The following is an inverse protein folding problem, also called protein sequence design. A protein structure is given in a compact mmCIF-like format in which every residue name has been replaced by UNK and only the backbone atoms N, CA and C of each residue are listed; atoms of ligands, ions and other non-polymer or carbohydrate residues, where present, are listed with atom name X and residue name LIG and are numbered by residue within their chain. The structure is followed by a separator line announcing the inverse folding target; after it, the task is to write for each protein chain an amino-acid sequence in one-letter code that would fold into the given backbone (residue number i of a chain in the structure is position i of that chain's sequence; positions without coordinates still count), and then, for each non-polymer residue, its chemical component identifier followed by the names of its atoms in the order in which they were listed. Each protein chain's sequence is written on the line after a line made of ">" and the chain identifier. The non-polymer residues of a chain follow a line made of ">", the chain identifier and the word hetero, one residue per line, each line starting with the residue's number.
data_IF_212436790448
#
_entry.id   IF_212436790448
#
_cell.length_a   1.000
_cell.length_b   1.000
_cell.length_c   1.000
_cell.angle_alpha   90.00
_cell.angle_beta   90.00
_cell.angle_gamma   90.00
#
_symmetry.space_group_name_H-M   'P 1'
#
loop_
_entity.id
_entity.type
_entity.pdbx_description
1 polymer ?
#
# COMPACT_ATOMS: atom_id res chain seq x y z
N UNK A 1 -26.33 -19.53 4.78
CA UNK A 1 -27.64 -18.96 4.39
C UNK A 1 -27.55 -17.42 4.48
N UNK A 2 -27.90 -16.78 3.57
CA UNK A 2 -27.70 -15.24 2.98
C UNK A 2 -28.20 -14.90 3.24
N UNK A 3 -28.46 -13.14 3.52
CA UNK A 3 -29.70 -12.36 3.78
C UNK A 3 -28.85 -11.18 3.42
N UNK A 4 -29.63 -10.04 2.10
CA UNK A 4 -29.23 -9.05 1.44
C UNK A 4 -30.17 -8.09 1.49
N UNK A 5 -30.11 -7.27 2.30
CA UNK A 5 -30.53 -5.79 2.75
C UNK A 5 -30.29 -4.39 2.01
N UNK A 6 -29.24 -4.62 1.67
CA UNK A 6 -28.60 -3.68 0.45
C UNK A 6 -29.30 -2.42 0.06
N UNK A 7 -28.78 -1.09 0.01
CA UNK A 7 -29.35 -0.35 -1.13
C UNK A 7 -30.91 0.11 -0.10
N UNK A 8 -30.93 0.46 1.31
CA UNK A 8 -31.99 0.73 1.51
C UNK A 8 -32.06 1.69 2.55
N UNK A 9 -33.29 2.23 3.27
CA UNK A 9 -33.04 3.12 4.08
C UNK A 9 -33.13 3.38 5.79
N UNK A 10 -32.52 1.79 5.82
CA UNK A 10 -32.34 1.43 7.25
C UNK A 10 -31.32 2.43 8.33
N UNK A 11 -32.15 2.96 9.01
CA UNK A 11 -31.13 4.20 9.84
C UNK A 11 -30.56 3.00 11.56
N UNK A 12 -30.99 2.02 11.80
CA UNK A 12 -30.91 1.40 13.08
C UNK A 12 -30.98 0.26 12.87
N UNK A 13 -30.10 -0.98 13.51
CA UNK A 13 -30.26 -2.36 13.81
C UNK A 13 -30.62 -2.22 15.23
N UNK A 14 -31.58 -3.12 15.78
CA UNK A 14 -31.85 -3.09 17.10
C UNK A 14 -31.62 -4.57 17.81
N UNK A 15 -31.93 -4.37 19.10
CA UNK A 15 -31.50 -5.40 19.66
C UNK A 15 -32.44 -6.79 19.05
N UNK A 16 -31.90 -7.83 18.84
CA UNK A 16 -32.41 -9.13 18.34
C UNK A 16 -32.97 -9.59 17.15
N UNK A 17 -32.75 -8.00 15.95
CA UNK A 17 -33.86 -8.68 14.69
C UNK A 17 -33.28 -9.69 14.13
N UNK A 18 -32.02 -10.30 14.01
CA UNK A 18 -31.82 -11.14 13.35
C UNK A 18 -32.06 -12.55 14.42
N UNK A 19 -32.33 -12.23 15.43
CA UNK A 19 -32.58 -13.11 16.36
C UNK A 19 -32.73 -14.74 16.04
N UNK A 20 -33.79 -15.01 15.05
CA UNK A 20 -34.50 -16.25 14.43
C UNK A 20 -33.94 -16.61 13.27
N UNK A 21 -32.95 -15.88 12.79
CA UNK A 21 -31.59 -16.43 12.09
C UNK A 21 -30.57 -17.02 12.63
N UNK A 22 -30.50 -17.94 13.17
CA UNK A 22 -29.50 -18.31 13.79
C UNK A 22 -28.91 -19.42 12.37
N UNK A 23 -28.81 -19.68 11.57
CA UNK A 23 -27.89 -19.96 10.66
C UNK A 23 -27.39 -18.77 9.71
N UNK A 24 -27.43 -17.75 9.93
CA UNK A 24 -26.87 -17.03 8.95
C UNK A 24 -25.67 -16.72 8.88
N UNK A 25 -25.34 -17.12 7.58
CA UNK A 25 -23.91 -17.14 7.37
C UNK A 25 -23.38 -15.65 6.83
N UNK A 26 -24.28 -14.91 5.60
CA UNK A 26 -23.20 -13.80 5.21
C UNK A 26 -24.95 -12.73 5.43
N UNK A 27 -24.44 -11.66 5.73
CA UNK A 27 -25.41 -10.35 5.84
C UNK A 27 -24.74 -9.19 4.79
N UNK A 28 -25.51 -8.59 4.19
CA UNK A 28 -25.51 -7.47 3.35
C UNK A 28 -26.50 -6.41 3.70
N UNK A 29 -25.67 -5.27 4.68
CA UNK A 29 -26.48 -4.12 4.42
C UNK A 29 -25.71 -2.94 4.22
N UNK A 30 -25.35 -2.99 3.15
CA UNK A 30 -24.60 -1.93 2.54
C UNK A 30 -25.12 -1.07 1.86
N UNK A 31 -24.96 -0.04 1.71
CA UNK A 31 -25.88 1.11 1.15
C UNK A 31 -27.06 2.01 1.57
N UNK A 32 -27.19 1.44 2.65
CA UNK A 32 -27.83 2.12 4.22
C UNK A 32 -27.69 3.49 4.71
N UNK A 33 -28.21 4.13 5.70
CA UNK A 33 -27.90 4.81 6.29
C UNK A 33 -27.72 4.68 8.04
N UNK A 34 -26.99 3.50 8.10
CA UNK A 34 -26.84 2.82 9.39
C UNK A 34 -25.91 3.72 10.55
N UNK A 35 -26.29 4.61 11.07
CA UNK A 35 -25.44 5.20 12.18
C UNK A 35 -25.49 4.63 13.78
N UNK A 36 -26.43 3.65 13.80
CA UNK A 36 -26.51 2.65 14.82
C UNK A 36 -26.65 1.54 14.56
N UNK A 37 -25.62 0.75 15.33
CA UNK A 37 -26.25 -1.11 15.35
C UNK A 37 -26.41 -1.31 17.06
N UNK A 38 -27.34 -1.92 17.16
CA UNK A 38 -26.91 -2.41 19.36
C UNK A 38 -26.51 -3.32 19.16
N UNK A 39 -25.73 -3.45 20.84
CA UNK A 39 -24.46 -4.01 20.63
C UNK A 39 -24.90 -5.41 21.04
N UNK A 40 -26.28 -5.58 20.85
CA UNK A 40 -26.94 -7.24 21.09
C UNK A 40 -27.63 -7.59 19.94
N UNK A 41 -27.41 -6.65 18.61
CA UNK A 41 -28.15 -7.33 17.13
C UNK A 41 -28.12 -8.84 16.81
N UNK A 42 -26.43 -9.28 16.71
CA UNK A 42 -25.54 -10.16 16.51
C UNK A 42 -25.51 -11.44 17.79
N UNK A 43 -25.52 -11.19 18.15
CA UNK A 43 -25.65 -12.35 19.70
C UNK A 43 -26.17 -13.59 19.33
N UNK A 44 -27.00 -14.04 18.57
CA UNK A 44 -27.66 -15.49 17.77
C UNK A 44 -26.90 -15.87 16.29
N UNK A 45 -26.49 -15.00 15.98
CA UNK A 45 -25.52 -15.09 14.83
C UNK A 45 -24.41 -15.66 14.22
N UNK A 46 -24.23 -16.75 15.22
CA UNK A 46 -22.67 -17.61 15.92
C UNK A 46 -21.99 -17.57 14.34
N UNK A 47 -22.64 -18.09 13.36
CA UNK A 47 -22.36 -18.82 12.24
C UNK A 47 -22.24 -17.53 10.91
N UNK A 48 -22.15 -16.38 11.42
CA UNK A 48 -22.00 -14.97 10.49
C UNK A 48 -20.46 -15.26 10.10
N UNK A 49 -19.98 -15.47 8.71
CA UNK A 49 -18.69 -15.30 8.11
C UNK A 49 -18.18 -14.17 7.40
N UNK A 50 -19.71 -13.63 6.76
CA UNK A 50 -19.08 -12.33 6.52
C UNK A 50 -20.12 -11.47 6.49
N UNK A 51 -19.77 -9.85 7.00
CA UNK A 51 -20.87 -8.61 7.21
C UNK A 51 -20.43 -7.53 6.22
N UNK A 52 -21.46 -7.22 5.37
CA UNK A 52 -21.04 -5.72 4.75
C UNK A 52 -21.89 -4.85 5.33
N UNK A 53 -21.52 -3.80 5.71
CA UNK A 53 -21.71 -2.91 5.89
C UNK A 53 -21.26 -1.49 5.01
N UNK A 54 -20.52 -1.69 3.87
CA UNK A 54 -19.98 -0.37 3.43
C UNK A 54 -21.21 0.86 3.05
N UNK A 55 -20.94 1.53 2.53
CA UNK A 55 -21.43 2.67 2.79
C UNK A 55 -22.45 3.17 3.50
N UNK A 56 -22.34 3.26 5.04
CA UNK A 56 -23.20 3.44 6.09
C UNK A 56 -22.61 4.79 6.61
N UNK A 57 -23.56 4.89 7.96
CA UNK A 57 -23.33 6.63 8.54
C UNK A 57 -22.29 5.80 10.31
N UNK A 58 -21.62 4.92 10.14
CA UNK A 58 -21.19 3.77 11.51
C UNK A 58 -20.27 4.80 12.46
N UNK A 59 -20.00 5.26 13.12
CA UNK A 59 -18.87 6.59 13.91
C UNK A 59 -18.16 5.21 14.93
N UNK A 60 -19.50 4.44 15.47
CA UNK A 60 -18.19 3.49 16.99
C UNK A 60 -18.53 2.16 16.98
N UNK A 61 -17.46 1.26 17.09
CA UNK A 61 -17.87 -0.11 16.69
C UNK A 61 -16.78 -1.15 18.27
N UNK A 62 -18.01 -0.92 19.61
CA UNK A 62 -17.00 -0.79 20.76
C UNK A 62 -17.60 -2.13 21.52
N UNK A 63 -16.71 -2.61 22.74
CA UNK A 63 -16.87 -3.21 23.73
C UNK A 63 -18.19 -2.59 24.27
N UNK A 64 -19.67 -2.48 24.80
CA UNK A 64 -20.16 -1.87 25.19
C UNK A 64 -20.72 -0.42 24.57
N UNK A 65 -19.82 -0.20 23.56
CA UNK A 65 -20.44 0.33 22.18
C UNK A 65 -21.68 -0.58 21.16
N UNK A 66 -22.54 0.65 19.99
CA UNK A 66 -22.76 -0.04 19.08
C UNK A 66 -21.81 -0.81 18.32
N UNK A 67 -22.41 -1.75 17.34
CA UNK A 67 -21.99 -2.92 16.77
C UNK A 67 -20.90 -3.88 17.54
N UNK A 68 -21.02 -4.51 18.88
CA UNK A 68 -20.34 -5.42 19.07
C UNK A 68 -20.30 -6.75 18.40
N UNK A 69 -19.46 -7.03 18.00
CA UNK A 69 -18.30 -8.55 17.43
C UNK A 69 -18.40 -10.06 17.99
N UNK A 70 -18.25 -9.72 18.95
CA UNK A 70 -17.71 -10.44 20.39
C UNK A 70 -17.83 -12.05 20.30
N UNK A 71 -19.52 -11.74 19.66
CA UNK A 71 -20.33 -13.50 19.44
C UNK A 71 -19.79 -14.06 18.41
N UNK A 72 -19.50 -13.33 17.31
CA UNK A 72 -19.20 -13.72 16.02
C UNK A 72 -17.87 -14.32 15.61
N UNK A 73 -17.43 -15.51 16.24
CA UNK A 73 -16.15 -15.86 16.32
C UNK A 73 -15.63 -16.58 14.69
N UNK A 74 -16.86 -16.72 14.48
CA UNK A 74 -16.16 -17.24 12.80
C UNK A 74 -16.25 -16.33 11.73
N UNK A 75 -16.53 -14.75 12.17
CA UNK A 75 -16.61 -13.75 10.75
C UNK A 75 -14.98 -13.61 10.56
N UNK A 76 -15.12 -14.10 8.76
CA UNK A 76 -14.09 -13.95 7.77
C UNK A 76 -14.13 -12.64 6.97
N UNK A 77 -14.99 -11.81 7.05
CA UNK A 77 -15.02 -10.73 5.81
C UNK A 77 -15.77 -9.94 6.91
N UNK A 78 -14.92 -8.60 6.98
CA UNK A 78 -15.65 -7.23 7.75
C UNK A 78 -15.51 -6.52 7.07
N UNK A 79 -16.87 -5.53 5.94
CA UNK A 79 -17.00 -4.69 5.17
C UNK A 79 -17.45 -3.34 5.65
N UNK A 80 -16.31 -2.19 6.06
CA UNK A 80 -16.76 -0.95 6.72
C UNK A 80 -16.15 0.37 6.24
N UNK A 81 -15.85 -0.06 4.71
CA UNK A 81 -15.97 0.79 3.50
C UNK A 81 -16.91 2.27 3.97
N UNK A 82 -16.38 2.81 3.02
CA UNK A 82 -17.57 4.61 3.33
C UNK A 82 -18.31 4.85 4.54
N UNK A 83 -17.70 4.79 6.11
CA UNK A 83 -18.60 5.46 7.23
C UNK A 83 -17.72 6.08 7.46
N UNK A 84 -18.07 6.15 8.98
CA UNK A 84 -17.72 7.46 9.75
C UNK A 84 -16.72 7.57 11.11
N UNK A 85 -15.66 6.24 10.68
CA UNK A 85 -14.96 5.48 12.00
C UNK A 85 -13.92 6.56 12.20
N UNK A 86 -13.56 7.16 13.22
CA UNK A 86 -12.39 8.09 13.65
C UNK A 86 -11.78 7.23 14.01
N UNK A 87 -11.40 6.41 14.48
CA UNK A 87 -9.89 5.50 15.21
C UNK A 87 -10.75 3.75 15.28
N UNK A 88 -9.59 3.34 15.20
CA UNK A 88 -9.66 1.53 14.62
C UNK A 88 -9.41 1.34 16.10
N UNK A 89 -8.99 1.54 17.34
CA UNK A 89 -9.02 1.62 18.93
C UNK A 89 -10.69 1.37 19.28
N UNK A 90 -11.81 1.92 18.39
CA UNK A 90 -13.17 1.94 18.84
C UNK A 90 -13.61 0.39 18.32
N UNK A 91 -12.77 -0.10 18.00
CA UNK A 91 -13.48 -1.37 16.79
C UNK A 91 -12.67 -2.88 18.04
N UNK A 92 -13.76 -3.05 19.14
CA UNK A 92 -13.76 -4.44 19.58
C UNK A 92 -13.99 -5.59 18.79
N UNK A 93 -12.39 -6.01 18.34
CA UNK A 93 -12.33 -7.48 17.51
C UNK A 93 -11.82 -8.47 18.44
N UNK A 94 -11.80 -8.37 19.21
CA UNK A 94 -11.48 -9.58 20.04
C UNK A 94 -12.05 -10.96 19.91
N UNK A 95 -13.06 -10.79 19.56
CA UNK A 95 -14.31 -11.91 19.20
C UNK A 95 -13.58 -12.51 17.89
N UNK A 96 -13.54 -11.38 16.89
CA UNK A 96 -13.40 -11.89 15.21
C UNK A 96 -11.95 -12.54 15.34
N UNK A 97 -11.92 -13.75 15.69
CA UNK A 97 -10.57 -14.23 15.33
C UNK A 97 -9.71 -14.52 14.58
N UNK A 98 -10.76 -15.51 13.62
CA UNK A 98 -11.08 -16.06 11.82
C UNK A 98 -11.21 -14.61 11.34
N UNK A 99 -10.78 -13.61 11.71
CA UNK A 99 -11.15 -13.03 10.73
C UNK A 99 -9.76 -12.32 9.43
N UNK A 100 -9.63 -12.66 8.23
CA UNK A 100 -9.19 -12.93 6.85
C UNK A 100 -9.23 -11.45 6.45
N UNK A 101 -10.18 -10.55 6.06
CA UNK A 101 -10.15 -9.81 5.27
C UNK A 101 -11.11 -8.62 6.29
N UNK A 102 -10.38 -6.99 6.60
CA UNK A 102 -10.84 -6.25 6.94
C UNK A 102 -10.74 -4.80 6.13
N UNK A 103 -11.62 -4.68 5.63
CA UNK A 103 -11.80 -3.12 4.67
C UNK A 103 -12.67 -1.72 5.82
N UNK A 104 -11.29 -1.16 5.84
CA UNK A 104 -11.94 -0.12 6.76
C UNK A 104 -11.67 1.49 5.78
N UNK A 105 -11.64 1.12 4.28
CA UNK A 105 -11.17 2.35 3.31
C UNK A 105 -12.32 3.27 3.15
N UNK A 106 -12.02 4.52 2.96
CA UNK A 106 -12.97 5.98 3.11
C UNK A 106 -13.56 6.07 4.47
N UNK A 107 -12.61 5.88 5.52
CA UNK A 107 -13.10 6.58 6.79
C UNK A 107 -12.47 7.62 7.24
N UNK A 108 -12.76 8.01 8.30
CA UNK A 108 -12.10 9.13 8.77
C UNK A 108 -11.23 8.95 10.18
N UNK A 109 -10.14 7.51 9.83
CA UNK A 109 -9.13 7.21 10.83
C UNK A 109 -8.25 8.53 10.79
N UNK A 110 -7.43 8.50 11.87
CA UNK A 110 -6.64 9.89 11.91
C UNK A 110 -5.14 9.45 12.52
N UNK A 111 -5.24 7.93 12.72
CA UNK A 111 -4.17 7.40 13.87
C UNK A 111 -4.12 5.75 13.82
N UNK A 112 -3.04 5.61 14.09
CA UNK A 112 -2.95 4.01 14.06
C UNK A 112 -2.39 3.50 15.32
N UNK A 113 -2.50 2.85 16.60
CA UNK A 113 -1.88 2.69 17.83
C UNK A 113 -1.62 1.25 17.79
N UNK A 114 -0.83 1.20 18.97
CA UNK A 114 0.27 -0.34 18.94
C UNK A 114 -0.60 -1.47 18.89
N UNK A 115 -1.69 -1.32 19.73
CA UNK A 115 -2.97 -2.27 19.91
C UNK A 115 -4.45 -2.77 19.35
N UNK A 116 -4.26 -1.67 18.28
CA UNK A 116 -5.77 -1.64 17.69
C UNK A 116 -6.17 -2.81 16.76
N UNK A 117 -4.76 -3.64 16.18
CA UNK A 117 -5.09 -4.49 15.90
C UNK A 117 -4.40 -5.85 16.31
N UNK A 118 -4.36 -6.06 17.41
CA UNK A 118 -3.51 -6.60 18.64
C UNK A 118 -4.53 -8.08 18.30
N UNK A 119 -3.70 -9.23 18.52
CA UNK A 119 -4.40 -10.89 18.02
C UNK A 119 -5.05 -10.82 17.25
N UNK A 120 -4.70 -10.25 15.85
CA UNK A 120 -5.69 -10.99 14.30
C UNK A 120 -4.75 -11.27 13.79
N UNK A 121 -3.92 -12.95 14.16
CA UNK A 121 -2.90 -13.57 13.48
C UNK A 121 -3.41 -13.78 12.09
N UNK A 122 -4.80 -13.98 11.86
CA UNK A 122 -5.35 -14.58 10.64
C UNK A 122 -5.67 -13.47 9.60
N UNK A 123 -5.57 -12.63 10.16
CA UNK A 123 -5.83 -11.31 9.04
C UNK A 123 -4.68 -11.44 7.65
N UNK A 124 -5.69 -11.35 6.79
CA UNK A 124 -4.39 -11.80 5.26
C UNK A 124 -5.04 -10.34 4.68
N UNK A 125 -5.75 -9.92 4.70
CA UNK A 125 -5.89 -8.38 4.08
C UNK A 125 -6.36 -7.37 4.66
N UNK A 126 -5.67 -6.13 4.11
CA UNK A 126 -6.10 -4.88 5.57
C UNK A 126 -5.98 -4.03 4.64
N UNK A 127 -7.31 -3.34 3.86
CA UNK A 127 -7.71 -1.87 3.69
C UNK A 127 -7.78 -0.93 4.08
N UNK A 128 -6.90 0.00 4.47
CA UNK A 128 -6.97 1.26 5.73
C UNK A 128 -6.63 2.49 4.25
N UNK A 129 -7.38 2.35 3.53
CA UNK A 129 -6.92 3.44 2.22
C UNK A 129 -7.74 4.24 2.34
N UNK A 130 -7.61 5.46 1.66
CA UNK A 130 -8.38 6.85 1.85
C UNK A 130 -9.10 7.36 3.49
N UNK A 131 -8.22 7.34 4.60
CA UNK A 131 -8.06 7.78 5.27
C UNK A 131 -7.63 9.23 5.55
N UNK A 132 -7.85 9.44 7.20
CA UNK A 132 -6.80 10.74 7.31
C UNK A 132 -5.41 10.48 8.39
N UNK A 133 -5.40 9.30 8.00
CA UNK A 133 -3.94 8.92 9.00
C UNK A 133 -2.41 9.84 8.77
N UNK A 134 -1.80 10.02 9.53
CA UNK A 134 -0.84 11.22 9.68
C UNK A 134 0.21 10.50 10.66
N UNK A 135 0.06 9.60 11.45
CA UNK A 135 0.68 8.26 12.07
C UNK A 135 0.17 7.23 12.46
N UNK A 136 1.55 6.60 12.41
CA UNK A 136 1.32 4.94 12.79
C UNK A 136 2.34 4.97 13.72
N UNK A 137 1.79 3.98 15.07
CA UNK A 137 2.80 3.97 16.51
C UNK A 137 3.97 2.46 15.35
N UNK A 138 4.97 2.63 16.00
CA UNK A 138 5.55 1.64 15.92
C UNK A 138 5.10 0.12 16.14
N UNK A 139 5.31 -0.71 15.23
CA UNK A 139 5.03 -2.03 15.74
C UNK A 139 3.20 -2.29 15.56
N UNK A 140 3.00 -1.21 15.42
CA UNK A 140 0.70 -1.24 14.93
C UNK A 140 0.95 -2.55 14.39
N UNK A 141 1.51 -2.98 13.01
CA UNK A 141 1.02 -4.45 12.70
C UNK A 141 1.81 -5.93 13.00
N UNK A 142 2.45 -5.81 14.10
CA UNK A 142 3.45 -6.72 14.44
C UNK A 142 2.80 -8.18 15.10
N UNK A 143 1.41 -8.22 14.68
CA UNK A 143 0.95 -9.29 14.89
C UNK A 143 0.17 -9.83 14.16
N UNK A 144 0.05 -9.15 12.80
CA UNK A 144 -0.31 -9.65 11.59
C UNK A 144 0.36 -10.66 10.44
N UNK A 145 0.75 -12.12 11.35
CA UNK A 145 1.51 -12.67 11.28
C UNK A 145 1.56 -13.16 9.65
N UNK A 146 -0.09 -13.62 9.18
CA UNK A 146 -0.60 -13.90 8.06
C UNK A 146 -1.00 -12.96 7.17
N UNK A 147 -0.29 -11.70 7.51
CA UNK A 147 -0.92 -10.00 6.66
C UNK A 147 -0.36 -10.57 5.04
N UNK A 148 -0.68 -10.72 4.03
CA UNK A 148 -0.04 -10.76 2.36
C UNK A 148 -0.49 -9.29 1.85
N UNK A 149 -1.76 -8.70 2.16
CA UNK A 149 -1.96 -7.28 1.54
C UNK A 149 -2.58 -6.35 2.37
N UNK A 150 -1.53 -5.09 2.32
CA UNK A 150 -1.74 -3.84 3.26
C UNK A 150 -2.19 -2.64 2.38
N UNK A 151 -2.67 -1.95 2.25
CA UNK A 151 -3.11 -0.94 1.61
C UNK A 151 -3.25 0.32 2.65
N UNK A 152 -2.75 1.59 2.65
CA UNK A 152 -2.24 2.59 3.24
C UNK A 152 -2.26 3.61 2.59
N UNK A 153 -2.82 3.54 1.44
CA UNK A 153 -2.79 4.96 0.32
C UNK A 153 -4.00 5.38 0.42
N UNK A 154 -3.53 7.17 0.14
CA UNK A 154 -4.30 8.01 0.06
C UNK A 154 -4.70 8.45 1.37
N UNK A 155 -3.84 8.46 2.64
CA UNK A 155 -3.79 9.25 3.58
C UNK A 155 -2.99 10.28 3.59
N UNK A 156 -2.09 10.81 4.94
CA UNK A 156 -1.35 12.16 5.00
C UNK A 156 -0.41 11.24 5.79
N UNK A 157 0.54 10.50 5.35
CA UNK A 157 1.59 10.02 6.15
C UNK A 157 2.73 10.72 5.96
N UNK A 158 3.87 10.95 6.65
CA UNK A 158 4.56 12.14 6.14
C UNK A 158 5.96 11.63 6.83
N UNK A 159 5.75 10.03 7.47
CA UNK A 159 6.98 9.39 7.78
C UNK A 159 6.46 8.62 8.19
N UNK A 160 7.39 7.03 7.79
CA UNK A 160 7.04 5.83 8.94
C UNK A 160 8.03 4.96 9.51
N UNK A 161 7.93 4.77 10.57
CA UNK A 161 8.76 4.06 11.94
C UNK A 161 9.56 3.34 10.68
N UNK A 162 10.79 2.80 11.35
CA UNK A 162 11.14 1.75 10.59
C UNK A 162 11.01 0.35 11.30
N UNK A 163 9.86 0.30 12.54
CA UNK A 163 9.22 -0.70 12.77
C UNK A 163 8.36 -1.27 12.36
N UNK A 164 7.34 -0.09 11.62
CA UNK A 164 6.36 -0.16 11.35
C UNK A 164 5.97 -1.81 10.58
N UNK A 165 6.70 -2.15 9.66
CA UNK A 165 6.60 -3.39 9.29
C UNK A 165 7.58 -4.31 9.65
N UNK A 166 7.96 -4.48 10.92
CA UNK A 166 9.03 -5.62 10.51
C UNK A 166 8.81 -7.08 11.08
N UNK A 167 7.51 -6.99 11.07
CA UNK A 167 6.98 -8.15 11.72
C UNK A 167 6.10 -8.74 10.81
N UNK A 168 6.17 -8.62 9.71
CA UNK A 168 4.92 -8.89 8.65
C UNK A 168 5.44 -9.61 7.60
N UNK A 169 6.13 -11.23 8.07
CA UNK A 169 6.95 -12.07 7.51
C UNK A 169 6.11 -12.52 6.16
N UNK A 170 4.78 -12.51 6.01
CA UNK A 170 4.12 -13.03 4.95
C UNK A 170 3.65 -12.14 3.86
N UNK A 171 4.17 -10.55 3.97
CA UNK A 171 3.60 -9.36 3.06
C UNK A 171 3.84 -9.37 1.96
N UNK A 172 3.52 -9.60 1.21
CA UNK A 172 3.64 -9.46 -0.41
C UNK A 172 3.33 -8.29 -1.14
N UNK A 173 2.13 -7.39 -0.99
CA UNK A 173 1.68 -6.37 -1.13
C UNK A 173 1.62 -5.48 0.00
N UNK A 174 2.52 -3.96 -0.35
CA UNK A 174 2.28 -2.89 0.17
C UNK A 174 1.41 -1.65 -0.79
N UNK A 175 0.78 -0.70 -0.07
CA UNK A 175 0.54 0.31 -1.03
C UNK A 175 0.76 1.68 0.03
N UNK A 176 1.71 2.47 -0.26
CA UNK A 176 1.66 3.79 0.69
C UNK A 176 1.58 4.79 -0.33
N UNK A 177 0.84 4.61 -1.86
CA UNK A 177 0.40 5.75 -2.79
C UNK A 177 -0.37 6.87 -2.19
N UNK A 178 -0.07 8.07 -2.95
CA UNK A 178 -1.14 9.56 -2.70
C UNK A 178 -0.98 9.55 -1.10
N UNK A 179 0.23 9.45 -0.08
CA UNK A 179 0.75 9.85 0.77
C UNK A 179 1.36 11.21 0.76
N UNK A 180 2.58 11.47 2.05
CA UNK A 180 3.10 12.83 1.84
C UNK A 180 4.76 12.22 2.26
N UNK A 181 4.93 11.22 2.15
CA UNK A 181 6.42 10.37 2.74
C UNK A 181 7.15 11.32 1.88
N UNK A 182 8.18 11.81 2.50
CA UNK A 182 9.33 12.55 2.40
C UNK A 182 10.47 11.70 2.39
N UNK A 183 10.77 10.85 3.28
CA UNK A 183 11.89 9.37 2.63
C UNK A 183 11.34 8.41 3.42
N UNK A 184 12.28 7.28 2.45
CA UNK A 184 11.74 5.75 3.29
C UNK A 184 13.38 5.22 3.73
N UNK A 185 13.33 5.19 5.26
CA UNK A 185 14.80 4.63 5.66
C UNK A 185 15.22 3.44 5.19
N UNK A 186 16.27 2.75 4.94
CA UNK A 186 16.84 2.11 4.25
C UNK A 186 16.23 0.69 5.09
N UNK A 187 16.55 0.46 5.60
CA UNK A 187 15.81 -1.01 6.72
C UNK A 187 14.41 -0.92 6.78
N UNK A 188 13.60 -0.07 6.66
CA UNK A 188 11.83 0.06 6.56
C UNK A 188 11.47 -1.74 6.25
N UNK A 189 12.11 -1.94 5.12
CA UNK A 189 11.88 -2.83 4.49
C UNK A 189 12.42 -4.37 4.23
N UNK A 190 13.48 -4.36 5.55
CA UNK A 190 14.70 -5.28 5.16
C UNK A 190 13.56 -6.87 5.57
N UNK A 191 12.63 -6.60 6.48
CA UNK A 191 12.16 -8.24 6.91
C UNK A 191 10.95 -8.38 6.67
N UNK A 192 10.92 -7.93 5.32
CA UNK A 192 9.48 -8.46 4.50
C UNK A 192 10.22 -8.91 3.06
N UNK A 193 10.76 -10.12 3.52
CA UNK A 193 11.30 -10.84 2.08
C UNK A 193 10.63 -11.56 1.48
N UNK A 194 9.30 -11.55 1.54
CA UNK A 194 8.16 -12.07 0.71
C UNK A 194 7.33 -10.62 -0.59
N UNK A 195 8.06 -9.72 -0.21
CA UNK A 195 7.66 -8.52 -0.92
C UNK A 195 8.09 -8.66 -2.23
N UNK A 196 6.41 -8.38 -3.34
CA UNK A 196 6.51 -8.63 -4.71
C UNK A 196 5.96 -7.20 -5.12
N UNK A 197 5.33 -6.53 -4.58
CA UNK A 197 4.28 -5.06 -5.20
C UNK A 197 5.05 -3.89 -3.84
N UNK A 198 5.90 -2.49 -4.24
CA UNK A 198 5.31 -1.47 -3.33
C UNK A 198 4.62 -0.72 -4.44
N UNK A 199 3.64 0.27 -3.80
CA UNK A 199 3.42 1.53 -4.13
C UNK A 199 4.00 2.38 -3.61
N UNK A 200 4.91 3.28 -3.99
CA UNK A 200 5.12 4.67 -3.14
C UNK A 200 4.88 5.98 -4.25
N UNK A 201 3.92 5.62 -5.41
CA UNK A 201 3.12 6.92 -6.46
C UNK A 201 2.57 7.98 -5.27
N UNK A 202 3.03 9.32 -5.91
CA UNK A 202 2.58 10.46 -5.59
C UNK A 202 2.79 10.67 -3.51
N UNK A 203 3.79 10.25 -3.69
CA UNK A 203 4.58 11.09 -2.32
C UNK A 203 5.19 12.05 -2.46
N UNK A 204 6.66 12.70 -1.70
CA UNK A 204 7.23 14.01 -1.80
C UNK A 204 8.48 13.69 -1.12
N UNK A 205 9.36 11.86 -2.27
CA UNK A 205 9.90 11.66 -1.57
C UNK A 205 11.50 12.40 -2.34
N UNK A 206 12.49 12.84 -1.41
CA UNK A 206 13.36 13.81 -2.63
C UNK A 206 14.45 12.76 -2.76
N UNK A 207 14.37 11.46 -2.38
CA UNK A 207 15.72 10.60 -2.97
C UNK A 207 15.37 8.91 -2.44
N UNK A 208 16.04 8.26 -3.63
CA UNK A 208 15.32 6.63 -3.15
C UNK A 208 16.93 6.05 -3.53
N UNK A 209 17.08 4.97 -2.12
CA UNK A 209 17.79 4.13 -2.19
C UNK A 209 17.90 2.81 -2.33
N UNK A 210 18.56 2.11 -3.48
CA UNK A 210 18.01 0.34 -3.93
C UNK A 210 18.40 -0.53 -2.51
N UNK A 211 19.24 0.39 -1.39
CA UNK A 211 19.43 -0.29 -0.20
C UNK A 211 18.12 -1.16 0.53
N UNK A 212 17.27 0.47 -0.08
CA UNK A 212 15.76 -0.01 0.78
C UNK A 212 14.97 -1.35 0.14
N UNK A 213 15.29 -2.11 -0.52
CA UNK A 213 14.65 -2.95 -1.16
C UNK A 213 15.69 -4.23 -1.61
N UNK A 214 17.07 -4.47 -1.45
CA UNK A 214 17.86 -4.89 -1.15
C UNK A 214 17.88 -6.49 -1.01
N UNK A 215 16.76 -6.54 0.31
CA UNK A 215 16.51 -8.08 0.89
C UNK A 215 15.20 -8.75 0.35
N UNK A 216 14.61 -7.74 -1.06
CA UNK A 216 13.17 -8.01 -1.37
C UNK A 216 13.33 -8.97 -2.43
N UNK A 217 14.12 -9.87 -2.41
CA UNK A 217 14.42 -10.63 -3.38
C UNK A 217 13.20 -11.19 -4.61
N UNK A 218 11.91 -11.23 -3.85
CA UNK A 218 11.25 -11.62 -4.98
C UNK A 218 10.21 -10.66 -5.33
N UNK A 219 10.72 -9.16 -5.00
CA UNK A 219 10.23 -8.21 -5.88
C UNK A 219 10.34 -7.76 -7.33
N UNK A 220 9.04 -7.69 -8.03
CA UNK A 220 8.73 -7.42 -9.22
C UNK A 220 7.72 -6.34 -9.84
N UNK A 221 6.95 -5.80 -8.89
CA UNK A 221 6.91 -4.15 -8.98
C UNK A 221 6.96 -2.97 -7.96
N UNK A 222 7.25 -2.09 -8.71
CA UNK A 222 7.90 -0.65 -7.68
C UNK A 222 7.60 0.42 -8.44
N UNK A 223 6.40 1.20 -8.31
CA UNK A 223 6.34 2.42 -8.76
C UNK A 223 6.52 3.37 -7.56
N UNK A 224 6.78 4.43 -8.25
CA UNK A 224 7.65 5.52 -7.65
C UNK A 224 7.39 7.12 -8.48
N UNK A 225 6.17 7.30 -8.99
CA UNK A 225 5.85 7.66 -10.01
C UNK A 225 5.06 9.34 -9.39
N UNK A 226 5.38 10.17 -9.62
CA UNK A 226 4.83 11.62 -9.00
C UNK A 226 5.92 11.76 -7.31
N UNK A 227 6.96 12.02 -7.61
CA UNK A 227 7.34 12.21 -6.04
C UNK A 227 8.35 13.37 -6.32
N UNK A 228 9.22 13.74 -5.84
CA UNK A 228 10.30 14.94 -5.31
C UNK A 228 11.38 14.54 -5.88
N UNK A 229 12.19 13.95 -6.49
CA UNK A 229 13.71 13.24 -6.38
C UNK A 229 14.13 14.21 -6.99
N UNK A 230 15.46 14.71 -6.05
CA UNK A 230 16.25 15.93 -6.19
C UNK A 230 17.36 15.40 -7.23
N UNK A 231 18.24 16.31 -7.97
CA UNK A 231 19.46 16.08 -8.33
C UNK A 231 20.18 16.82 -7.06
N UNK A 232 21.10 15.65 -6.33
CA UNK A 232 22.27 16.19 -5.52
C UNK A 232 23.63 16.31 -7.00
N UNK A 233 24.00 17.80 -6.29
CA UNK A 233 25.01 18.55 -7.35
C UNK A 233 26.46 17.53 -6.48
N UNK A 234 26.46 17.32 -5.71
CA UNK A 234 28.03 16.96 -5.01
C UNK A 234 28.21 15.56 -5.35
N UNK A 235 27.69 14.38 -5.68
CA UNK A 235 27.87 13.06 -6.06
C UNK A 235 29.01 13.24 -7.73
N UNK A 236 28.71 14.59 -7.90
CA UNK A 236 29.78 14.38 -9.45
C UNK A 236 31.02 15.27 -9.38
N UNK A 237 30.99 15.86 -7.90
CA UNK A 237 32.31 16.72 -8.05
C UNK A 237 33.45 15.31 -7.74
N UNK A 238 32.74 14.21 -7.19
CA UNK A 238 33.44 13.43 -6.48
C UNK A 238 33.92 12.27 -7.71
N UNK A 239 33.37 12.52 -8.70
CA UNK A 239 33.14 10.88 -9.76
C UNK A 239 32.95 11.18 -11.22
N UNK A 240 33.29 12.05 -11.45
CA UNK A 240 34.00 12.27 -13.18
C UNK A 240 32.18 12.03 -14.16
N UNK A 241 32.60 12.70 -15.27
CA UNK A 241 31.63 12.46 -16.21
C UNK A 241 30.76 11.23 -16.94
N UNK A 242 30.56 10.40 -15.93
CA UNK A 242 30.16 8.74 -16.28
C UNK A 242 28.88 8.47 -15.90
N UNK A 243 27.86 8.67 -16.79
CA UNK A 243 26.35 7.86 -16.46
C UNK A 243 26.64 6.86 -16.60
N UNK A 244 26.95 5.83 -16.25
CA UNK A 244 26.73 4.26 -16.91
C UNK A 244 25.62 3.00 -15.55
N UNK A 245 24.85 3.53 -15.83
CA UNK A 245 23.67 2.77 -15.28
C UNK A 245 24.31 1.19 -14.75
N UNK A 246 25.05 0.93 -14.75
CA UNK A 246 25.94 -0.83 -14.45
C UNK A 246 27.47 -0.57 -14.28
N UNK A 247 28.00 -0.65 -13.46
CA UNK A 247 28.99 -1.24 -12.53
C UNK A 247 30.55 -0.97 -13.29
N UNK A 248 31.62 -0.85 -12.07
CA UNK A 248 32.84 -1.08 -12.22
C UNK A 248 34.02 -0.60 -12.80
N UNK A 249 35.14 0.49 -12.13
CA UNK A 249 36.45 0.74 -12.55
C UNK A 249 37.18 -0.03 -13.01
N UNK A 250 37.62 -0.08 -14.33
CA UNK A 250 38.44 -0.65 -14.30
C UNK A 250 38.42 -0.45 -16.09
N UNK A 251 39.99 0.49 -16.60
CA UNK A 251 39.98 0.45 -17.72
C UNK A 251 38.94 1.50 -18.85
N UNK A 252 39.56 2.81 -18.76
CA UNK A 252 40.06 2.99 -20.18
C UNK A 252 40.40 4.70 -20.08
N UNK A 253 41.44 4.80 -20.96
CA UNK A 253 41.75 6.46 -21.98
C UNK A 253 41.63 6.99 -22.43
N UNK A 254 40.99 8.64 -22.12
CA UNK A 254 41.31 9.25 -22.75
C UNK A 254 39.83 9.90 -23.81
N UNK A 255 40.22 11.18 -24.40
CA UNK A 255 39.16 11.83 -25.10
C UNK A 255 38.35 13.27 -25.03
N UNK A 256 38.62 14.17 -24.42
CA UNK A 256 38.15 15.80 -24.85
C UNK A 256 36.41 15.91 -25.19
N UNK A 257 36.41 16.80 -23.75
CA UNK A 257 35.49 18.15 -24.14
C UNK A 257 34.28 18.38 -24.69
N UNK A 258 33.57 19.35 -24.63
CA UNK A 258 32.31 20.12 -24.67
C UNK A 258 31.13 19.01 -24.77
N UNK A 259 30.16 19.16 -23.85
CA UNK A 259 28.86 20.02 -23.79
C UNK A 259 28.50 19.71 -22.60
N UNK A 260 28.09 20.82 -22.23
CA UNK A 260 27.14 21.34 -20.93
C UNK A 260 25.52 20.43 -21.02
N UNK A 261 25.51 20.66 -19.00
CA UNK A 261 24.01 20.55 -19.25
C UNK A 261 23.21 19.21 -19.02
N UNK A 262 23.51 17.91 -18.36
CA UNK A 262 23.17 17.19 -17.89
C UNK A 262 23.16 16.49 -16.53
N UNK A 263 22.83 17.12 -15.45
CA UNK A 263 23.09 16.31 -14.06
C UNK A 263 21.64 15.06 -13.71
N UNK A 264 22.73 14.20 -13.10
CA UNK A 264 22.12 13.19 -12.82
C UNK A 264 20.55 13.10 -11.60
N UNK A 265 19.83 11.79 -11.85
CA UNK A 265 18.72 11.68 -11.41
C UNK A 265 18.87 10.46 -9.87
N UNK A 266 18.83 10.49 -8.75
CA UNK A 266 19.41 9.51 -7.42
C UNK A 266 18.29 8.55 -7.54
N UNK A 267 17.95 8.33 -8.17
CA UNK A 267 17.68 6.92 -8.53
C UNK A 267 18.46 5.47 -8.63
N UNK A 268 19.75 5.60 -7.65
CA UNK A 268 20.51 4.14 -8.36
C UNK A 268 19.78 3.59 -8.52
N UNK A 269 20.00 2.19 -9.02
CA UNK A 269 19.08 0.64 -9.22
C UNK A 269 20.24 -0.27 -9.20
N UNK A 270 20.49 -0.85 -8.20
CA UNK A 270 21.27 -1.98 -8.40
C UNK A 270 21.31 -2.86 -9.15
N UNK A 271 22.37 -3.56 -10.09
CA UNK A 271 21.57 -4.58 -11.14
C UNK A 271 20.81 -5.43 -11.23
N UNK A 272 20.92 -6.55 -10.25
CA UNK A 272 20.43 -7.40 -9.65
C UNK A 272 19.19 -7.11 -9.06
N UNK A 273 18.57 -5.73 -8.55
CA UNK A 273 17.28 -5.23 -7.94
C UNK A 273 16.61 -5.14 -9.26
N UNK A 274 17.39 -4.40 -10.39
CA UNK A 274 16.50 -4.16 -11.44
C UNK A 274 16.53 -5.19 -12.45
N UNK A 275 17.26 -5.87 -12.14
CA UNK A 275 16.73 -7.26 -13.45
C UNK A 275 15.76 -7.70 -12.78
N UNK A 276 14.93 -7.95 -11.67
CA UNK A 276 14.15 -8.79 -11.38
C UNK A 276 12.64 -8.28 -11.42
N UNK A 277 12.76 -6.85 -11.59
CA UNK A 277 11.49 -5.82 -11.77
C UNK A 277 11.21 -6.05 -13.09
N UNK A 278 9.81 -6.79 -12.84
CA UNK A 278 8.88 -6.79 -13.79
C UNK A 278 8.38 -5.68 -14.27
N UNK A 279 7.63 -4.61 -13.64
CA UNK A 279 7.63 -3.45 -13.83
C UNK A 279 8.08 -2.19 -13.04
N UNK A 280 8.85 -1.21 -12.97
CA UNK A 280 9.18 0.02 -12.41
C UNK A 280 9.11 0.75 -13.46
N UNK A 281 7.88 2.00 -12.46
CA UNK A 281 7.20 3.45 -12.60
C UNK A 281 7.70 4.40 -12.38
N UNK A 282 8.45 5.21 -12.77
CA UNK A 282 9.41 6.59 -12.44
C UNK A 282 8.91 7.55 -13.26
N UNK A 283 7.69 8.26 -13.45
CA UNK A 283 7.09 9.21 -14.27
C UNK A 283 6.27 10.70 -13.35
N UNK A 284 6.91 11.44 -14.27
CA UNK A 284 6.13 12.89 -13.18
C UNK A 284 6.78 12.78 -11.99
N UNK A 285 8.28 12.84 -11.58
CA UNK A 285 8.91 13.11 -11.02
C UNK A 285 10.16 14.66 -11.25
N UNK A 286 10.25 15.56 -10.92
CA UNK A 286 10.58 16.78 -11.31
C UNK A 286 12.20 16.87 -12.15
N UNK A 287 12.03 15.83 -12.20
CA UNK A 287 13.57 15.71 -13.29
C UNK A 287 13.16 14.33 -14.26
N UNK A 288 12.30 13.81 -13.77
CA UNK A 288 11.73 12.54 -15.21
C UNK A 288 11.75 13.41 -16.53
N UNK A 289 11.25 14.42 -16.27
CA UNK A 289 10.57 15.28 -17.49
C UNK A 289 11.71 16.10 -18.39
N UNK A 290 12.95 16.39 -17.51
CA UNK A 290 14.31 17.18 -17.78
C UNK A 290 15.04 15.94 -18.51
N UNK A 291 15.44 14.75 -18.09
CA UNK A 291 16.28 13.77 -18.20
C UNK A 291 15.74 12.81 -19.68
N UNK A 292 14.58 12.77 -19.53
CA UNK A 292 13.67 12.78 -21.28
C UNK A 292 14.47 13.65 -22.34
N UNK A 293 14.09 14.78 -22.13
CA UNK A 293 13.77 15.24 -23.14
C UNK A 293 14.84 15.92 -23.81
N UNK A 294 16.37 16.04 -22.92
CA UNK A 294 17.92 15.31 -23.23
C UNK A 294 18.48 14.04 -23.81
N UNK A 295 17.80 12.85 -23.35
CA UNK A 295 17.78 11.58 -23.67
C UNK A 295 17.13 11.65 -25.44
N UNK A 296 16.42 12.17 -25.87
CA UNK A 296 15.63 12.36 -27.11
C UNK A 296 16.52 12.91 -27.72
N UNK A 297 17.12 14.08 -27.38
CA UNK A 297 18.16 15.06 -27.84
C UNK A 297 19.76 14.55 -28.88
N UNK A 298 20.24 13.45 -27.48
CA UNK A 298 21.34 12.57 -27.77
C UNK A 298 21.42 11.29 -28.02
N UNK A 299 20.91 10.85 -28.52
CA UNK A 299 20.58 9.59 -29.33
C UNK A 299 20.83 8.02 -27.66
N UNK A 300 20.52 8.51 -26.74
CA UNK A 300 20.93 7.64 -25.25
C UNK A 300 19.77 6.33 -25.18
N UNK A 301 20.04 4.95 -25.47
CA UNK A 301 19.44 3.63 -25.50
C UNK A 301 19.59 3.52 -23.70
N UNK A 302 18.61 3.22 -23.10
CA UNK A 302 18.32 2.88 -21.52
C UNK A 302 18.71 1.58 -21.78
N UNK A 303 20.05 0.59 -20.93
CA UNK A 303 20.37 -0.47 -20.91
C UNK A 303 19.54 -1.48 -19.76
N UNK A 304 18.97 -2.40 -19.69
CA UNK A 304 19.18 -3.39 -18.55
C UNK A 304 20.06 -4.41 -18.70
N UNK A 305 21.70 -4.01 -18.68
CA UNK A 305 22.38 -5.52 -18.53
C UNK A 305 22.49 -5.33 -19.93
N UNK A 306 22.70 -7.04 -20.29
CA UNK A 306 23.62 -7.75 -21.20
C UNK A 306 22.41 -8.10 -22.39
N UNK A 307 20.71 -7.96 -22.54
CA UNK A 307 19.71 -8.08 -23.69
C UNK A 307 19.47 -6.81 -23.29
N UNK A 308 19.54 -6.02 -24.75
CA UNK A 308 18.30 -4.93 -25.17
C UNK A 308 16.97 -4.91 -24.34
N UNK A 309 16.77 -4.54 -23.27
CA UNK A 309 14.95 -4.49 -22.84
C UNK A 309 14.75 -2.86 -23.18
N UNK A 310 14.06 -3.48 -24.55
CA UNK A 310 13.42 -1.85 -24.79
C UNK A 310 12.95 -1.08 -23.51
N UNK A 311 13.33 -0.28 -22.75
CA UNK A 311 12.41 0.85 -22.44
C UNK A 311 11.79 1.56 -22.78
N UNK A 312 10.37 1.75 -22.93
CA UNK A 312 9.62 2.73 -23.49
C UNK A 312 9.54 3.84 -22.85
N UNK A 313 9.91 5.47 -23.38
CA UNK A 313 9.66 6.59 -22.88
C UNK A 313 8.63 7.02 -23.70
N UNK A 314 7.56 7.43 -23.10
CA UNK A 314 6.27 7.90 -23.61
C UNK A 314 6.31 9.19 -24.00
N UNK A 315 5.52 10.05 -24.69
CA UNK A 315 5.72 11.44 -24.79
C UNK A 315 5.62 12.21 -23.78
N UNK A 316 5.36 11.82 -22.45
CA UNK A 316 4.95 12.59 -21.33
C UNK A 316 5.91 12.05 -20.16
N UNK A 317 7.21 11.52 -20.26
CA UNK A 317 7.95 11.21 -19.67
C UNK A 317 7.75 9.92 -19.04
N UNK A 318 7.16 8.69 -19.37
CA UNK A 318 7.39 7.26 -18.32
C UNK A 318 7.84 6.96 -18.85
N UNK A 319 8.52 6.18 -18.03
CA UNK A 319 9.77 5.29 -18.22
C UNK A 319 8.90 3.74 -18.65
N UNK A 320 8.99 2.99 -19.25
CA UNK A 320 8.03 1.54 -19.12
C UNK A 320 9.32 0.56 -19.62
N UNK A 321 9.56 -0.59 -18.82
CA UNK A 321 9.91 -1.63 -19.54
C UNK A 321 8.74 -2.17 -20.24
N UNK A 322 8.90 -2.50 -21.31
CA UNK A 322 8.11 -3.10 -22.41
C UNK A 322 7.28 -4.20 -21.70
N UNK A 323 5.63 -3.89 -21.67
CA UNK A 323 4.81 -4.70 -21.27
C UNK A 323 4.19 -4.68 -19.56
N UNK A 324 5.07 -3.57 -19.31
CA UNK A 324 3.81 -2.60 -17.63
C UNK A 324 2.35 -1.81 -18.16
N UNK A 325 1.89 -2.34 -17.78
CA UNK A 325 0.37 -1.14 -17.98
C UNK A 325 -0.15 -0.92 -16.56
N UNK A 326 -0.60 0.79 -16.77
CA UNK A 326 -0.97 0.71 -15.01
C UNK A 326 -2.18 0.05 -14.61
N UNK A 327 -2.88 -1.39 -15.58
CA UNK A 327 -4.09 -1.91 -15.03
C UNK A 327 -3.40 -2.97 -14.30
N UNK A 328 -2.20 -3.23 -14.48
CA UNK A 328 -1.79 -4.22 -14.23
C UNK A 328 -1.77 -4.39 -12.38
N UNK A 329 -1.10 -3.28 -12.15
CA UNK A 329 -1.02 -3.20 -10.35
C UNK A 329 -2.50 -2.55 -9.71
N UNK A 330 -3.09 -1.60 -10.94
CA UNK A 330 -4.69 -1.62 -9.94
C UNK A 330 -5.68 -3.14 -10.11
N UNK A 331 -4.89 -4.13 -11.02
CA UNK A 331 -5.46 -5.47 -10.64
C UNK A 331 -5.21 -6.08 -9.37
N UNK A 332 -3.69 -5.81 -9.44
CA UNK A 332 -3.04 -6.53 -8.84
C UNK A 332 -3.28 -6.35 -7.29
N UNK A 333 -3.58 -4.92 -6.76
CA UNK A 333 -4.00 -4.15 -5.60
C UNK A 333 -6.13 -4.46 -5.29
N UNK A 334 -6.92 -4.73 -6.54
CA UNK A 334 -8.13 -4.78 -6.65
C UNK A 334 -8.47 -6.28 -6.88
N UNK A 335 -7.80 -7.06 -7.64
CA UNK A 335 -8.47 -8.28 -8.03
C UNK A 335 -7.84 -9.25 -6.26
N UNK A 336 -6.74 -8.97 -5.78
CA UNK A 336 -6.30 -9.17 -4.59
C UNK A 336 -7.10 -9.03 -3.34
N UNK A 337 -7.56 -7.74 -3.10
CA UNK A 337 -8.89 -6.98 -2.13
C UNK A 337 -10.61 -7.91 -2.61
N UNK A 338 -10.52 -8.39 -3.51
CA UNK A 338 -12.13 -8.51 -4.37
C UNK A 338 -12.11 -10.21 -4.00
N UNK A 339 -10.78 -11.12 -3.47
CA UNK A 339 -10.81 -12.38 -3.59
C UNK A 339 -11.44 -13.07 -2.29
#
# INVERSE_FOLDING_TARGET
>A
MELHLGENQIERVYSRTFALLGKLEQLGLHGNKIFFVHKDAFVHNRKLQQLDLCGNLIRFIGKNRPLNLRNNPGLIDLLLTDNKLESISEIDMSGCKQLEHLDLSLNRIQRIEENDLSNKTELAILNISFNHIQEIAPASFSTLLNLHTLDLSKNQLTSIHHQTFSNLPNLQVLSLAYNSLTAIAENTFIRNGRLVALDLKSNSLLAWQPATIYSNINMRYLDLQENQFAVNKTYFADHGRHFDVGDWASDFHDGSDEDEEIRNIHVTLNKRVFARLQCLRLSNNTLALQAVRASQKLGVQFYAGSTPCKVRIDNTGHVFRCGCSAIQLRYMLTAWMIK
#
